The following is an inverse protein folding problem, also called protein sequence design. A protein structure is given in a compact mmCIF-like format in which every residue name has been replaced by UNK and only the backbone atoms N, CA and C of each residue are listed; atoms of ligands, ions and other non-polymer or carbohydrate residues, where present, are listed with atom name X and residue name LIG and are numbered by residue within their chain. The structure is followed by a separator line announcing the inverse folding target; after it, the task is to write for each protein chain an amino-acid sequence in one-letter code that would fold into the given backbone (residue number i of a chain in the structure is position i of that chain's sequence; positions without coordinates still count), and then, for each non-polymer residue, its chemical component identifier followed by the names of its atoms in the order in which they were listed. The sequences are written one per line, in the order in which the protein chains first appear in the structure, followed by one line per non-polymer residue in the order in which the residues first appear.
data_IF_972196435343
#
_entry.id   IF_972196435343
#
_cell.length_a   1.000
_cell.length_b   1.000
_cell.length_c   1.000
_cell.angle_alpha   90.00
_cell.angle_beta   90.00
_cell.angle_gamma   90.00
#
_symmetry.space_group_name_H-M   'P 1'
#
loop_
_entity.id
_entity.type
_entity.pdbx_description
1 polymer ?
#
# COMPACT_ATOMS: atom_id res chain seq x y z
N UNK A 1 -25.40 4.35 20.06
CA UNK A 1 -24.70 3.69 20.86
C UNK A 1 -23.56 3.39 19.72
N UNK A 2 -22.31 3.95 19.98
CA UNK A 2 -21.04 3.23 19.38
C UNK A 2 -20.90 2.08 20.01
N UNK A 3 -21.01 1.06 19.13
CA UNK A 3 -20.70 -0.42 19.77
C UNK A 3 -19.30 -0.78 19.95
N UNK A 4 -18.88 -1.43 21.08
CA UNK A 4 -17.96 -1.84 21.86
C UNK A 4 -17.29 -2.44 21.12
N UNK A 5 -16.16 -2.23 19.76
CA UNK A 5 -15.25 -2.74 19.77
C UNK A 5 -14.61 -4.14 20.47
N UNK A 6 -14.23 -5.39 19.73
CA UNK A 6 -13.40 -6.11 21.22
C UNK A 6 -12.11 -5.75 20.59
N UNK A 7 -11.26 -6.23 22.12
CA UNK A 7 -10.24 -5.81 22.61
C UNK A 7 -9.01 -6.39 21.38
N UNK A 8 -7.97 -6.19 20.71
CA UNK A 8 -7.31 -7.50 20.50
C UNK A 8 -7.19 -8.50 21.28
N UNK A 9 -7.14 -8.84 22.36
CA UNK A 9 -7.14 -10.05 23.37
C UNK A 9 -8.60 -10.49 23.58
N UNK A 10 -9.46 -9.84 23.05
CA UNK A 10 -10.53 -10.73 22.95
C UNK A 10 -10.69 -11.24 20.96
N UNK A 11 -10.32 -10.14 20.59
CA UNK A 11 -10.04 -11.37 19.09
C UNK A 11 -9.38 -12.29 19.14
N UNK A 12 -8.20 -12.13 19.66
CA UNK A 12 -7.16 -13.08 19.97
C UNK A 12 -5.26 -12.98 19.35
N UNK A 13 -4.64 -12.96 20.02
CA UNK A 13 -3.38 -12.20 19.90
C UNK A 13 -2.33 -13.35 18.93
N UNK A 14 -3.26 -14.71 18.49
CA UNK A 14 -2.41 -15.44 17.63
C UNK A 14 -2.65 -15.16 16.37
N UNK A 15 -3.37 -13.90 15.50
CA UNK A 15 -3.33 -12.81 14.54
C UNK A 15 -2.38 -12.19 14.34
N UNK A 16 -1.14 -12.03 15.75
CA UNK A 16 0.48 -11.03 15.32
C UNK A 16 1.08 -12.68 15.06
N UNK A 17 0.73 -13.64 15.13
CA UNK A 17 1.66 -14.28 14.80
C UNK A 17 1.98 -14.51 13.35
N UNK A 18 3.61 -14.17 12.86
CA UNK A 18 4.22 -14.50 11.43
C UNK A 18 4.77 -15.54 11.63
N UNK A 19 5.26 -16.16 10.84
CA UNK A 19 6.53 -17.00 10.57
C UNK A 19 7.61 -16.06 9.53
N UNK A 20 8.62 -16.71 10.26
CA UNK A 20 10.09 -16.49 9.11
C UNK A 20 9.49 -16.54 8.01
N UNK A 21 9.48 -17.95 7.47
CA UNK A 21 8.53 -18.08 5.85
C UNK A 21 7.77 -17.06 5.26
N UNK A 22 6.96 -16.71 5.95
CA UNK A 22 5.54 -15.78 5.50
C UNK A 22 6.68 -14.61 5.24
N UNK A 23 7.24 -13.76 6.26
CA UNK A 23 7.82 -12.83 6.06
C UNK A 23 8.65 -12.48 4.76
N UNK A 24 9.43 -13.42 4.65
CA UNK A 24 10.38 -13.54 3.55
C UNK A 24 9.42 -13.90 2.36
N UNK A 25 8.60 -14.85 1.94
CA UNK A 25 7.68 -14.61 1.33
C UNK A 25 7.29 -13.47 0.57
N UNK A 26 6.67 -12.52 1.64
CA UNK A 26 6.38 -10.97 1.49
C UNK A 26 6.93 -10.20 1.00
N UNK A 27 8.23 -10.35 1.58
CA UNK A 27 9.08 -9.71 0.89
C UNK A 27 9.85 -9.61 -0.10
N UNK A 28 10.38 -11.20 -0.17
CA UNK A 28 10.43 -10.77 -1.48
C UNK A 28 9.32 -11.40 -3.34
N UNK A 29 8.34 -11.73 -3.01
CA UNK A 29 7.00 -11.45 -4.06
C UNK A 29 7.30 -10.37 -4.82
N UNK A 30 7.74 -9.09 -4.43
CA UNK A 30 7.88 -7.91 -5.31
C UNK A 30 9.15 -7.84 -6.37
N UNK A 31 10.05 -8.93 -5.49
CA UNK A 31 11.31 -8.86 -6.78
C UNK A 31 11.13 -10.08 -7.69
N UNK A 32 10.46 -11.08 -7.69
CA UNK A 32 10.01 -12.04 -8.14
C UNK A 32 9.27 -11.82 -9.23
N UNK A 33 8.24 -11.12 -8.84
CA UNK A 33 7.02 -10.02 -10.27
C UNK A 33 8.35 -8.99 -11.14
N UNK A 34 9.11 -8.69 -10.51
CA UNK A 34 10.33 -8.07 -11.49
C UNK A 34 11.03 -8.60 -12.38
N UNK A 35 11.63 -10.24 -11.72
CA UNK A 35 12.13 -11.50 -12.75
C UNK A 35 10.83 -11.99 -13.70
N UNK A 36 9.45 -12.14 -13.48
CA UNK A 36 8.61 -12.45 -14.22
C UNK A 36 8.70 -11.23 -15.44
N UNK A 37 8.32 -10.31 -14.94
CA UNK A 37 8.03 -8.52 -15.73
C UNK A 37 9.62 -8.89 -17.04
N UNK A 38 10.94 -9.37 -16.66
CA UNK A 38 12.10 -9.29 -17.23
C UNK A 38 12.19 -10.46 -18.47
N UNK A 39 11.17 -12.03 -18.09
CA UNK A 39 11.13 -12.81 -18.67
C UNK A 39 10.42 -12.40 -19.67
N UNK A 40 9.19 -12.02 -19.54
CA UNK A 40 8.58 -11.93 -20.32
C UNK A 40 8.88 -10.55 -21.40
N UNK A 41 9.74 -9.63 -21.03
CA UNK A 41 9.85 -8.55 -21.93
C UNK A 41 10.88 -9.06 -22.99
N UNK A 42 11.59 -10.05 -22.72
CA UNK A 42 12.86 -10.83 -23.00
C UNK A 42 12.12 -11.74 -24.24
N UNK A 43 10.89 -12.40 -23.60
CA UNK A 43 10.13 -13.46 -24.88
C UNK A 43 9.55 -12.65 -25.90
N UNK A 44 9.58 -10.88 -25.34
CA UNK A 44 8.89 -9.96 -26.86
C UNK A 44 7.19 -9.93 -26.42
N UNK A 45 7.04 -10.50 -25.39
CA UNK A 45 5.41 -10.75 -25.24
C UNK A 45 4.62 -9.18 -24.26
N UNK A 46 5.44 -7.65 -24.77
CA UNK A 46 4.95 -6.63 -24.54
C UNK A 46 3.56 -6.30 -23.69
N UNK A 47 2.77 -6.86 -24.58
CA UNK A 47 1.68 -6.97 -24.50
C UNK A 47 1.04 -7.54 -22.95
N UNK A 48 1.89 -8.27 -22.25
CA UNK A 48 1.65 -8.82 -20.65
C UNK A 48 2.19 -8.06 -19.55
N UNK A 49 3.09 -6.99 -20.11
CA UNK A 49 3.83 -6.41 -19.03
C UNK A 49 3.26 -5.66 -18.38
N UNK A 50 1.92 -4.70 -18.46
CA UNK A 50 1.04 -3.88 -17.95
C UNK A 50 0.64 -5.01 -16.57
N UNK A 51 -0.27 -5.73 -16.91
CA UNK A 51 -0.72 -7.36 -16.10
C UNK A 51 0.48 -7.10 -14.71
N UNK A 52 1.91 -7.62 -15.22
CA UNK A 52 2.75 -8.12 -15.07
C UNK A 52 3.31 -6.84 -13.51
N UNK A 53 3.10 -5.32 -14.36
CA UNK A 53 3.92 -4.42 -13.54
C UNK A 53 1.98 -3.95 -12.56
N UNK A 54 1.31 -4.65 -12.60
CA UNK A 54 -0.59 -4.31 -11.76
C UNK A 54 -0.23 -5.65 -10.70
N UNK A 55 0.59 -6.60 -11.27
CA UNK A 55 0.94 -7.55 -10.00
C UNK A 55 2.08 -6.70 -9.26
N UNK A 56 3.21 -6.66 -9.76
CA UNK A 56 4.21 -5.56 -8.97
C UNK A 56 3.27 -5.07 -7.96
N UNK A 57 2.22 -3.60 -8.57
CA UNK A 57 2.10 -2.94 -7.74
C UNK A 57 1.44 -3.64 -6.03
N UNK A 58 0.38 -3.94 -6.72
CA UNK A 58 -0.18 -4.90 -5.36
C UNK A 58 0.54 -5.69 -4.72
N UNK A 59 1.33 -6.32 -4.91
CA UNK A 59 2.49 -6.88 -4.34
C UNK A 59 3.31 -5.97 -3.62
N UNK A 60 3.54 -4.72 -3.41
CA UNK A 60 4.65 -3.81 -2.96
C UNK A 60 3.50 -3.17 -2.50
N UNK A 61 2.16 -2.26 -2.47
CA UNK A 61 1.39 -2.07 -1.45
C UNK A 61 0.90 -2.72 -0.29
N UNK A 62 0.83 -4.09 -0.39
CA UNK A 62 0.92 -5.34 0.44
C UNK A 62 1.93 -5.16 1.53
N UNK A 63 3.20 -5.30 0.80
CA UNK A 63 4.32 -5.93 1.64
C UNK A 63 4.40 -4.41 2.57
N UNK A 64 4.85 -3.25 1.72
CA UNK A 64 4.90 -2.07 2.46
C UNK A 64 3.81 -1.61 3.49
N UNK A 65 2.77 -2.15 3.01
CA UNK A 65 1.73 -1.69 4.44
C UNK A 65 1.99 -2.39 5.36
N UNK A 66 2.14 -3.67 5.47
CA UNK A 66 2.78 -4.94 6.13
C UNK A 66 3.81 -4.23 7.40
N UNK A 67 5.10 -3.72 6.53
CA UNK A 67 5.84 -3.35 6.74
C UNK A 67 5.86 -1.80 7.78
N UNK A 68 5.12 -0.88 7.19
CA UNK A 68 5.02 0.54 8.15
C UNK A 68 4.18 0.11 9.57
N UNK A 69 3.43 -1.32 9.17
CA UNK A 69 2.64 -1.45 10.47
C UNK A 69 3.42 -2.20 11.58
N UNK A 70 4.74 -2.46 10.98
CA UNK A 70 5.58 -3.77 11.86
C UNK A 70 4.97 -4.81 12.26
N UNK A 71 3.77 -5.26 11.30
CA UNK A 71 3.42 -6.38 11.62
C UNK A 71 4.07 -8.01 11.41
N UNK A 72 4.95 -7.47 10.31
CA UNK A 72 5.80 -8.65 9.75
C UNK A 72 7.29 -9.52 10.77
N UNK A 73 7.60 -8.57 12.09
CA UNK A 73 7.88 -9.38 13.14
C UNK A 73 9.54 -8.61 12.60
N UNK A 74 9.65 -7.42 11.98
CA UNK A 74 11.11 -6.81 11.76
C UNK A 74 11.85 -5.85 12.66
N UNK A 75 13.13 -6.26 13.21
CA UNK A 75 13.71 -5.23 13.60
C UNK A 75 13.16 -3.71 13.80
N UNK A 76 13.78 -2.56 14.04
CA UNK A 76 13.73 -1.30 13.74
C UNK A 76 14.59 -0.80 12.54
N UNK A 77 16.01 -1.50 12.55
CA UNK A 77 16.61 -1.42 11.06
C UNK A 77 16.33 -2.37 10.24
N UNK A 78 15.70 -3.87 10.25
CA UNK A 78 15.15 -4.02 9.60
C UNK A 78 14.03 -3.55 8.74
N UNK A 79 13.26 -2.48 9.31
CA UNK A 79 11.95 -2.27 9.05
C UNK A 79 12.27 -1.09 7.94
N UNK A 80 13.28 -0.12 8.53
CA UNK A 80 13.89 0.88 7.28
C UNK A 80 14.12 0.60 6.33
N UNK A 81 15.28 -0.90 6.19
CA UNK A 81 15.58 -1.34 5.01
C UNK A 81 14.88 -2.02 4.36
N UNK A 82 13.52 -2.13 4.62
CA UNK A 82 12.21 -2.99 4.30
C UNK A 82 11.77 -2.11 3.32
N UNK A 83 11.32 -0.44 4.19
CA UNK A 83 10.82 0.68 3.47
C UNK A 83 11.22 0.92 2.18
N UNK A 84 12.97 1.02 2.06
CA UNK A 84 13.72 1.78 1.11
C UNK A 84 13.37 0.59 -0.29
N UNK A 85 14.03 -0.73 0.16
CA UNK A 85 13.52 -1.85 -0.73
C UNK A 85 12.44 -2.05 -1.33
N UNK A 86 11.63 -2.28 -0.55
CA UNK A 86 10.11 -1.95 -1.35
C UNK A 86 9.84 -0.92 -2.05
N UNK A 87 9.92 0.21 -1.28
CA UNK A 87 9.70 1.48 -2.53
C UNK A 87 10.73 1.08 -3.72
N UNK A 88 11.93 1.10 -3.31
CA UNK A 88 12.76 0.65 -4.86
C UNK A 88 12.10 0.12 -5.97
N UNK A 89 10.61 -0.77 -5.70
CA UNK A 89 10.47 -1.67 -6.74
C UNK A 89 9.30 -0.92 -7.90
N UNK A 90 8.72 0.42 -7.19
CA UNK A 90 7.41 0.94 -7.68
C UNK A 90 8.36 2.55 -8.30
N UNK A 91 9.77 2.58 -7.63
CA UNK A 91 10.46 3.72 -7.89
C UNK A 91 10.09 4.90 -7.01
N UNK A 92 9.62 4.23 -5.86
CA UNK A 92 8.76 5.26 -4.80
C UNK A 92 9.40 5.09 -3.29
N UNK A 93 9.03 6.66 -2.45
CA UNK A 93 9.47 6.69 -1.13
C UNK A 93 8.67 5.76 -0.41
N UNK A 94 9.24 4.93 0.21
CA UNK A 94 8.74 3.92 1.62
C UNK A 94 8.65 4.43 2.44
N UNK A 95 9.54 5.80 2.87
CA UNK A 95 9.80 6.39 4.00
C UNK A 95 8.61 7.72 4.46
N UNK A 96 8.32 8.22 3.06
CA UNK A 96 7.28 9.41 2.83
C UNK A 96 5.55 8.30 3.03
N UNK A 97 5.71 7.52 2.63
CA UNK A 97 4.46 6.44 2.54
C UNK A 97 4.76 6.13 4.37
N UNK A 98 5.24 5.49 4.77
CA UNK A 98 5.30 5.33 6.68
C UNK A 98 4.98 6.62 6.60
N UNK A 99 5.40 7.85 6.66
CA UNK A 99 5.50 8.79 7.44
C UNK A 99 3.50 9.34 7.21
N UNK A 100 2.89 9.41 5.71
CA UNK A 100 1.96 10.03 5.70
C UNK A 100 0.74 8.75 5.69
N UNK A 101 0.84 7.78 5.65
CA UNK A 101 -0.16 6.89 6.36
C UNK A 101 -0.06 6.63 7.50
N UNK A 102 1.10 6.47 8.71
CA UNK A 102 0.40 6.62 9.95
C UNK A 102 -0.22 7.87 10.54
N UNK A 103 0.43 8.71 9.56
CA UNK A 103 -0.76 10.06 10.22
C UNK A 103 -2.30 10.00 9.28
N UNK A 104 -2.81 9.56 8.40
CA UNK A 104 -4.11 9.16 7.69
C UNK A 104 -4.64 8.33 8.96
N UNK A 105 -4.04 6.76 9.69
CA UNK A 105 -4.63 6.33 10.47
C UNK A 105 -5.23 6.79 11.63
N UNK A 106 -4.29 8.35 12.00
CA UNK A 106 -4.49 8.57 12.94
C UNK A 106 -5.77 9.66 13.20
N UNK A 107 -5.64 10.79 11.58
CA UNK A 107 -6.62 11.95 11.51
C UNK A 107 -7.56 11.54 10.46
N UNK A 108 -7.55 10.88 9.71
CA UNK A 108 -9.04 10.66 8.97
C UNK A 108 -10.15 10.65 9.36
N UNK A 109 -11.22 11.23 8.90
CA UNK A 109 -11.03 12.46 7.52
C UNK A 109 -10.51 13.55 7.98
N UNK A 110 -9.92 14.06 8.83
CA UNK A 110 -9.83 15.38 8.93
C UNK A 110 -8.80 15.87 7.65
N UNK A 111 -8.52 16.92 7.58
CA UNK A 111 -8.20 18.07 6.18
C UNK A 111 -6.45 17.79 6.93
N UNK A 112 -5.93 17.74 7.70
CA UNK A 112 -4.89 17.21 8.55
C UNK A 112 -3.76 16.15 7.73
N UNK A 113 -4.99 15.39 7.37
CA UNK A 113 -4.92 14.03 7.05
C UNK A 113 -4.08 14.17 5.77
N UNK A 114 -3.09 13.75 4.83
CA UNK A 114 -2.01 13.97 3.98
C UNK A 114 -2.66 13.36 2.74
N UNK A 115 -3.03 11.76 3.37
CA UNK A 115 -3.46 10.70 2.20
C UNK A 115 -5.09 11.20 1.86
N UNK A 116 -5.69 11.49 2.72
CA UNK A 116 -7.05 11.19 3.13
C UNK A 116 -7.99 12.46 1.50
N UNK A 117 -7.30 13.39 1.12
CA UNK A 117 -7.84 14.19 0.38
C UNK A 117 -8.53 13.87 -1.07
N UNK A 118 -8.09 12.82 -1.91
CA UNK A 118 -8.79 11.73 -2.81
C UNK A 118 -10.45 11.31 -2.38
N UNK A 119 -10.32 10.83 -1.52
CA UNK A 119 -11.56 10.31 -0.86
C UNK A 119 -12.37 11.18 -0.89
N UNK A 120 -12.54 12.43 -0.95
CA UNK A 120 -13.75 13.68 -0.93
C UNK A 120 -13.71 14.06 -2.64
N UNK A 121 -12.60 13.90 -3.48
CA UNK A 121 -13.04 14.09 -4.87
C UNK A 121 -14.29 13.19 -6.02
N UNK A 122 -14.49 13.45 -7.27
CA UNK A 122 -15.27 12.89 -8.15
C UNK A 122 -14.11 11.66 -8.20
N UNK A 123 -15.00 10.65 -9.17
CA UNK A 123 -14.47 9.32 -9.61
C UNK A 123 -13.23 9.71 -10.46
N UNK A 124 -13.66 10.60 -11.46
CA UNK A 124 -12.93 11.11 -12.81
C UNK A 124 -11.34 12.22 -12.35
N UNK A 125 -12.18 12.98 -10.76
CA UNK A 125 -11.02 13.79 -10.14
C UNK A 125 -9.79 13.07 -9.49
N UNK A 126 -10.01 11.66 -8.87
CA UNK A 126 -9.97 10.64 -8.07
C UNK A 126 -8.14 10.07 -9.54
N UNK A 127 -8.66 9.86 -10.24
CA UNK A 127 -8.20 9.11 -11.47
C UNK A 127 -6.88 10.40 -11.75
N UNK A 128 -7.36 12.32 -12.04
CA UNK A 128 -6.80 12.88 -12.49
C UNK A 128 -5.60 13.42 -11.91
N UNK A 129 -5.69 13.56 -10.10
CA UNK A 129 -5.29 13.39 -9.30
C UNK A 129 -3.77 12.67 -9.05
N UNK A 130 -3.43 11.53 -9.69
CA UNK A 130 -2.80 10.50 -9.99
C UNK A 130 -1.56 10.85 -10.13
N UNK A 131 -0.85 11.89 -10.82
CA UNK A 131 0.37 12.61 -11.35
C UNK A 131 0.58 12.85 -10.30
N UNK A 132 -0.22 13.85 -9.12
CA UNK A 132 0.45 14.90 -8.15
C UNK A 132 0.38 13.93 -6.48
N UNK A 133 -0.23 12.57 -6.48
CA UNK A 133 -0.61 12.41 -5.56
C UNK A 133 1.12 12.28 -4.62
N UNK A 134 1.87 10.83 -5.10
CA UNK A 134 2.99 10.79 -4.59
C UNK A 134 3.82 12.23 -4.21
N UNK A 135 4.16 12.58 -5.04
CA UNK A 135 4.88 14.30 -4.62
C UNK A 135 4.00 14.77 -3.72
N UNK A 136 2.95 15.00 -3.37
CA UNK A 136 2.55 15.70 -2.70
C UNK A 136 2.52 14.92 -1.38
N UNK A 137 2.70 14.02 -1.03
CA UNK A 137 3.10 12.85 0.07
C UNK A 137 4.30 12.75 0.64
N UNK A 138 5.07 12.72 -0.60
CA UNK A 138 6.79 12.92 -0.16
C UNK A 138 7.08 14.60 0.36
N UNK A 139 6.63 15.52 -0.74
CA UNK A 139 6.71 16.76 -0.30
C UNK A 139 6.05 16.98 1.45
N UNK A 140 5.08 16.75 2.01
CA UNK A 140 4.23 16.61 3.22
C UNK A 140 5.12 16.07 4.19
N UNK A 141 5.73 14.83 4.23
CA UNK A 141 6.93 13.94 4.77
C UNK A 141 8.18 14.85 4.58
N UNK A 142 8.65 15.71 3.87
CA UNK A 142 9.79 16.11 3.80
C UNK A 142 10.08 17.70 4.52
N UNK A 143 8.63 18.33 4.74
CA UNK A 143 8.44 19.45 5.33
C UNK A 143 7.87 19.00 7.00
N UNK A 144 7.96 17.71 6.99
CA UNK A 144 7.82 17.20 8.51
C UNK A 144 9.22 16.77 8.86
N UNK A 145 9.64 16.25 8.11
CA UNK A 145 11.28 15.30 8.75
C UNK A 145 12.58 17.14 8.62
N UNK A 146 11.68 18.08 9.26
CA UNK A 146 12.87 19.43 9.69
C UNK A 146 13.12 18.95 11.37
N UNK A 147 14.59 18.78 11.33
CA UNK A 147 15.11 18.61 12.84
C UNK A 147 15.69 17.00 12.22
N UNK A 148 14.92 16.14 11.51
CA UNK A 148 15.40 14.35 11.04
C UNK A 148 15.88 14.38 10.42
N UNK A 149 17.64 14.60 10.55
CA UNK A 149 18.22 13.99 9.28
C UNK A 149 18.57 12.61 9.01
N UNK A 150 18.09 11.75 9.23
CA UNK A 150 17.83 10.30 9.14
C UNK A 150 16.93 10.12 8.07
N UNK A 151 15.91 10.74 8.12
CA UNK A 151 14.97 10.51 7.55
C UNK A 151 14.94 11.43 6.59
N UNK A 152 15.49 12.70 6.18
CA UNK A 152 15.72 13.67 5.11
C UNK A 152 16.47 12.46 4.16
N UNK A 153 17.77 12.09 4.61
CA UNK A 153 18.47 11.22 4.00
C UNK A 153 17.53 9.97 3.13
N UNK A 154 17.50 9.54 4.00
CA UNK A 154 16.06 8.28 3.64
C UNK A 154 15.09 9.26 2.27
N UNK A 155 14.65 10.06 2.49
CA UNK A 155 13.27 10.56 1.62
C UNK A 155 14.52 11.24 0.28
N UNK A 156 15.87 11.88 0.52
CA UNK A 156 16.36 12.22 -0.34
C UNK A 156 16.85 10.95 -1.60
N UNK A 157 17.08 9.59 -0.92
CA UNK A 157 17.90 8.78 -1.65
C UNK A 157 16.66 7.55 -2.66
N UNK A 158 15.75 7.68 -1.58
CA UNK A 158 14.58 7.15 -2.43
C UNK A 158 13.72 8.09 -3.95
N UNK A 159 13.89 9.47 -3.60
CA UNK A 159 14.05 10.22 -4.17
C UNK A 159 14.81 10.12 -5.82
N UNK A 160 15.71 10.07 -5.54
CA UNK A 160 17.10 10.31 -6.78
C UNK A 160 16.94 8.60 -7.33
N UNK A 161 16.18 7.89 -6.92
CA UNK A 161 15.77 6.14 -7.75
C UNK A 161 14.92 6.37 -9.05
N UNK A 162 14.00 6.95 -9.33
CA UNK A 162 12.95 7.03 -10.54
C UNK A 162 14.09 7.91 -11.41
N UNK A 163 14.69 9.00 -10.58
CA UNK A 163 15.62 9.62 -11.72
C UNK A 163 16.73 8.78 -12.29
N UNK A 164 16.96 8.34 -11.58
CA UNK A 164 18.17 7.33 -11.94
C UNK A 164 17.92 5.84 -13.15
N UNK A 165 16.63 5.27 -12.41
CA UNK A 165 16.00 4.33 -13.29
C UNK A 165 15.78 4.36 -14.72
N UNK A 166 14.99 6.28 -15.11
CA UNK A 166 14.65 6.59 -16.20
C UNK A 166 16.12 7.39 -17.36
N UNK A 167 16.90 7.44 -16.46
CA UNK A 167 18.10 7.71 -16.73
C UNK A 167 19.31 7.18 -17.17
N UNK A 168 19.26 5.81 -16.00
CA UNK A 168 19.92 4.25 -17.03
C UNK A 168 19.38 3.97 -18.00
N UNK A 169 17.71 3.82 -17.93
CA UNK A 169 16.61 3.08 -18.93
C UNK A 169 17.20 3.49 -20.34
N UNK A 170 17.37 5.33 -20.67
CA UNK A 170 17.62 5.96 -21.21
C UNK A 170 19.10 5.51 -22.10
N UNK A 171 20.14 5.60 -21.26
CA UNK A 171 21.03 4.69 -21.76
C UNK A 171 21.44 3.52 -21.97
N UNK A 172 20.82 2.88 -21.91
CA UNK A 172 20.84 1.23 -21.56
C UNK A 172 19.71 0.90 -22.89
N UNK A 173 18.87 2.04 -23.57
CA UNK A 173 17.72 1.72 -24.84
C UNK A 173 18.61 1.35 -25.72
N UNK A 174 19.73 1.05 -26.15
CA UNK A 174 20.57 0.39 -27.34
C UNK A 174 20.58 -1.10 -27.16
N UNK A 175 20.63 -1.63 -25.88
CA UNK A 175 20.83 -2.74 -25.39
C UNK A 175 19.63 -3.18 -24.73
N UNK A 176 18.53 -2.39 -24.65
CA UNK A 176 17.27 -3.15 -24.15
C UNK A 176 16.63 -1.84 -23.52
N UNK A 177 15.08 -2.20 -24.23
CA UNK A 177 13.88 -1.18 -23.66
C UNK A 177 13.87 -1.13 -22.77
N UNK A 178 13.77 -2.45 -21.65
CA UNK A 178 12.77 -3.15 -20.61
C UNK A 178 13.29 -2.37 -19.48
N UNK A 179 14.31 -1.54 -19.43
CA UNK A 179 14.57 -0.89 -18.00
C UNK A 179 13.86 0.60 -18.11
N UNK A 180 14.11 0.97 -19.03
CA UNK A 180 13.09 2.15 -19.17
C UNK A 180 11.48 2.07 -19.40
N UNK A 181 11.21 1.35 -19.94
CA UNK A 181 9.81 0.89 -19.95
C UNK A 181 8.77 0.38 -18.44
N UNK A 182 9.85 -0.56 -17.80
CA UNK A 182 9.44 -0.74 -16.53
C UNK A 182 8.99 0.18 -15.50
N UNK A 183 10.52 1.22 -16.10
CA UNK A 183 10.42 2.06 -15.09
C UNK A 183 9.32 3.45 -15.54
N UNK A 184 9.03 3.66 -16.44
CA UNK A 184 7.76 4.63 -17.04
C UNK A 184 6.50 3.92 -16.73
N UNK A 185 6.43 2.52 -16.73
CA UNK A 185 5.00 2.09 -16.11
C UNK A 185 4.94 1.77 -14.55
N UNK A 186 5.87 1.53 -13.78
CA UNK A 186 5.68 1.94 -12.42
C UNK A 186 5.49 3.33 -12.36
N UNK A 187 6.19 4.04 -12.91
CA UNK A 187 5.72 5.57 -12.58
C UNK A 187 4.27 6.42 -12.80
N UNK A 188 3.50 5.52 -13.94
CA UNK A 188 2.26 5.98 -14.55
C UNK A 188 1.75 5.17 -13.96
N UNK A 189 1.65 3.79 -13.52
CA UNK A 189 1.15 2.92 -13.05
C UNK A 189 0.56 3.09 -11.89
N UNK A 190 1.53 3.56 -10.62
CA UNK A 190 1.09 4.01 -9.67
C UNK A 190 0.40 5.43 -9.90
N UNK A 191 -0.20 6.17 -10.54
CA UNK A 191 -1.14 7.41 -10.51
C UNK A 191 -2.65 6.75 -10.22
N UNK A 192 -2.81 5.36 -9.97
CA UNK A 192 -3.66 4.83 -9.88
C UNK A 192 -3.97 4.70 -7.82
N UNK A 193 -3.25 4.70 -7.39
CA UNK A 193 -3.11 4.82 -5.67
C UNK A 193 -4.44 5.84 -5.49
N UNK A 194 -4.16 6.94 -5.68
CA UNK A 194 -5.27 8.23 -5.18
C UNK A 194 -6.78 7.51 -5.12
N UNK A 195 -6.88 6.70 -6.50
CA UNK A 195 -8.24 5.95 -6.63
C UNK A 195 -8.47 4.60 -6.36
N UNK A 196 -7.21 3.81 -6.15
CA UNK A 196 -7.38 2.25 -5.42
C UNK A 196 -7.34 1.82 -3.69
N UNK A 197 -6.18 3.17 -3.28
CA UNK A 197 -6.24 3.05 -1.59
C UNK A 197 -6.85 3.76 -0.94
N UNK A 198 -7.56 5.66 -1.62
CA UNK A 198 -8.08 6.08 -0.96
C UNK A 198 -9.64 6.45 -1.44
N UNK A 199 -9.97 6.65 -2.85
CA UNK A 199 -11.08 6.90 -3.26
C UNK A 199 -12.35 5.57 -2.95
N UNK A 200 -11.66 4.48 -3.31
CA UNK A 200 -12.61 3.50 -3.32
C UNK A 200 -12.51 2.98 -1.89
N UNK A 201 -11.88 2.81 -0.81
CA UNK A 201 -11.96 2.48 0.47
C UNK A 201 -12.96 3.97 1.44
N UNK A 202 -12.25 4.54 0.62
CA UNK A 202 -12.84 5.65 1.67
C UNK A 202 -14.22 6.83 1.61
N UNK A 203 -14.64 6.58 -0.27
CA UNK A 203 -15.66 7.65 -0.59
C UNK A 203 -17.20 7.01 0.21
N UNK A 204 -17.61 8.29 0.30
CA UNK A 204 -19.22 8.35 1.04
C UNK A 204 -18.62 8.08 2.84
N UNK A 205 -17.22 8.35 3.21
CA UNK A 205 -17.55 8.18 4.06
C UNK A 205 -17.97 8.45 5.61
N UNK A 206 -18.50 7.90 6.73
CA UNK A 206 -18.96 9.00 7.64
C UNK A 206 -18.20 9.03 8.99
N UNK A 207 -18.91 9.61 10.29
CA UNK A 207 -17.87 10.34 11.10
C UNK A 207 -17.39 9.49 12.18
N UNK A 208 -17.79 8.19 12.43
CA UNK A 208 -17.21 6.90 13.65
C UNK A 208 -16.61 5.79 12.53
N UNK A 209 -15.47 5.73 13.52
CA UNK A 209 -14.52 4.56 13.00
C UNK A 209 -14.71 3.54 12.16
N UNK A 210 -16.18 3.18 12.38
CA UNK A 210 -16.46 1.82 11.57
C UNK A 210 -17.32 2.12 10.56
N UNK A 211 -17.71 3.27 10.17
CA UNK A 211 -18.06 3.77 8.60
C UNK A 211 -16.95 4.91 8.00
N UNK A 212 -15.88 5.07 8.45
CA UNK A 212 -14.72 6.05 7.86
C UNK A 212 -14.63 5.09 6.11
N UNK A 213 -14.55 3.91 6.34
CA UNK A 213 -14.20 3.17 5.50
C UNK A 213 -14.60 1.49 5.38
N UNK A 214 -14.45 1.07 4.06
CA UNK A 214 -15.38 -0.48 3.65
C UNK A 214 -14.27 -1.61 3.70
N UNK A 215 -15.02 -2.78 3.92
CA UNK A 215 -14.92 -3.69 3.26
C UNK A 215 -15.11 -4.33 2.44
N UNK A 216 -14.60 -4.62 1.37
CA UNK A 216 -14.73 -5.91 0.35
C UNK A 216 -14.11 -7.47 0.46
N UNK A 217 -15.32 -8.11 0.42
CA UNK A 217 -15.41 -9.35 0.60
C UNK A 217 -15.67 -10.34 -0.44
N UNK A 218 -14.77 -10.95 -0.33
CA UNK A 218 -15.46 -12.47 -1.46
C UNK A 218 -13.82 -13.23 -1.12
N UNK A 219 -14.10 -13.84 -2.73
CA UNK A 219 -12.63 -15.41 -2.73
C UNK A 219 -12.20 -14.56 -3.62
N UNK A 220 -11.61 -14.34 -4.86
CA UNK A 220 -11.20 -13.77 -6.03
C UNK A 220 -10.72 -12.53 -5.87
N UNK A 221 -11.68 -11.15 -5.39
CA UNK A 221 -11.30 -10.23 -5.73
C UNK A 221 -10.12 -9.99 -4.49
N UNK A 222 -10.29 -10.00 -3.08
CA UNK A 222 -9.72 -10.09 -1.92
C UNK A 222 -8.03 -10.77 -2.39
N UNK A 223 -8.33 -11.76 -2.48
CA UNK A 223 -6.86 -12.72 -2.97
C UNK A 223 -5.55 -12.34 -3.91
N UNK A 224 -6.85 -11.44 -4.89
CA UNK A 224 -6.06 -10.87 -5.86
C UNK A 224 -5.43 -9.08 -5.46
N UNK A 225 -6.24 -9.32 -4.39
CA UNK A 225 -5.21 -7.70 -3.67
C UNK A 225 -4.81 -8.28 -2.11
N UNK A 226 -4.24 -9.10 -2.24
CA UNK A 226 -3.67 -10.03 -1.00
C UNK A 226 -4.43 -9.62 0.08
N UNK A 227 -5.67 -9.67 0.20
CA UNK A 227 -6.17 -9.41 1.13
C UNK A 227 -6.17 -7.82 1.62
N UNK A 228 -6.10 -7.11 1.32
CA UNK A 228 -6.05 -5.90 1.91
C UNK A 228 -7.07 -4.79 1.64
N UNK A 229 -8.39 -5.34 1.06
CA UNK A 229 -9.65 -5.42 0.34
C UNK A 229 -10.45 -5.46 1.57
N UNK A 230 -10.11 -5.98 2.89
CA UNK A 230 -10.16 -5.97 4.16
C UNK A 230 -10.16 -4.63 5.08
N UNK A 231 -10.08 -3.58 4.16
CA UNK A 231 -9.54 -2.29 5.00
C UNK A 231 -10.17 -1.53 5.81
N UNK A 232 -11.44 -1.66 6.23
CA UNK A 232 -12.11 -1.59 7.80
C UNK A 232 -11.26 -2.31 8.77
N UNK A 233 -11.00 -4.07 8.47
CA UNK A 233 -10.65 -4.50 9.57
C UNK A 233 -9.21 -3.74 9.55
N UNK A 234 -8.20 -3.43 9.20
CA UNK A 234 -7.16 -2.80 9.04
C UNK A 234 -6.81 -1.86 9.43
N UNK A 235 -8.46 -0.67 9.37
CA UNK A 235 -8.34 0.69 10.42
C UNK A 235 -8.31 0.66 11.29
N UNK A 236 -9.62 -0.66 12.11
CA UNK A 236 -9.39 -1.42 13.42
C UNK A 236 -8.61 -2.30 13.69
N UNK A 237 -7.89 -2.27 13.45
CA UNK A 237 -6.31 -3.47 14.18
C UNK A 237 -5.36 -3.02 13.01
N UNK A 238 -4.34 -2.17 12.58
CA UNK A 238 -3.60 -2.06 11.85
C UNK A 238 -2.14 -2.64 12.07
N UNK A 239 -1.98 -3.56 13.33
CA UNK A 239 -1.35 -4.46 13.75
C UNK A 239 -1.35 -5.68 13.12
N UNK A 240 -2.19 -5.95 13.08
CA UNK A 240 -2.69 -7.59 12.08
C UNK A 240 -2.34 -7.87 10.44
N UNK A 241 -1.48 -8.77 9.84
CA UNK A 241 -1.26 -8.06 9.43
C UNK A 241 -1.75 -8.63 7.75
N UNK A 242 -1.73 -8.31 6.65
CA UNK A 242 -3.12 -8.77 5.49
C UNK A 242 -3.16 -9.50 5.54
N UNK A 243 -2.26 -11.18 5.26
CA UNK A 243 -2.93 -11.96 4.96
C UNK A 243 -3.67 -12.58 6.16
N UNK A 244 -3.92 -12.01 7.43
CA UNK A 244 -4.88 -12.41 8.76
C UNK A 244 -6.17 -11.89 8.64
N UNK A 245 -5.94 -10.61 7.63
CA UNK A 245 -7.75 -9.96 8.00
C UNK A 245 -8.72 -10.44 7.46
N UNK A 246 -8.77 -11.49 6.39
CA UNK A 246 -9.72 -12.89 6.32
C UNK A 246 -10.48 -13.21 7.75
N UNK A 247 -9.31 -13.70 8.50
CA UNK A 247 -9.31 -14.11 9.62
C UNK A 247 -9.77 -13.56 10.92
N UNK A 248 -9.58 -12.61 10.98
CA UNK A 248 -9.92 -10.89 11.83
C UNK A 248 -11.44 -10.97 11.23
N UNK A 249 -11.69 -10.62 10.28
CA UNK A 249 -12.84 -10.26 9.35
C UNK A 249 -14.10 -11.02 10.18
N UNK A 250 -13.73 -12.34 9.82
CA UNK A 250 -14.22 -13.91 10.56
C UNK A 250 -14.85 -13.50 12.17
N UNK A 251 -13.53 -13.05 12.82
CA UNK A 251 -13.93 -12.95 14.57
C UNK A 251 -14.40 -11.91 14.77
N UNK A 252 -14.10 -10.80 13.60
CA UNK A 252 -15.48 -9.27 13.73
C UNK A 252 -16.51 -9.33 13.62
N UNK A 253 -17.14 -10.46 12.78
CA UNK A 253 -18.32 -10.19 12.04
C UNK A 253 -19.64 -9.90 13.13
N UNK A 254 -19.87 -11.01 14.10
CA UNK A 254 -20.96 -10.67 15.14
C UNK A 254 -20.49 -9.16 15.31
N UNK A 255 -20.11 -8.69 15.99
CA UNK A 255 -19.23 -7.36 16.50
C UNK A 255 -19.86 -5.94 15.36
N UNK A 256 -19.62 -6.38 13.94
CA UNK A 256 -19.23 -5.66 12.75
C UNK A 256 -21.05 -5.49 12.13
N UNK A 257 -21.63 -6.52 12.15
CA UNK A 257 -23.03 -7.37 12.39
C UNK A 257 -24.08 -6.42 13.19
N UNK A 258 -23.65 -6.50 14.57
CA UNK A 258 -24.64 -6.03 15.28
C UNK A 258 -23.92 -4.09 15.61
N UNK A 259 -23.27 -3.82 14.79
CA UNK A 259 -22.88 -1.98 14.57
C UNK A 259 -23.42 -2.11 13.59
N UNK A 260 -24.02 -3.13 12.76
CA UNK A 260 -25.25 -2.73 11.38
C UNK A 260 -23.80 -2.06 10.26
N UNK A 261 -22.34 -2.66 10.22
CA UNK A 261 -21.99 -2.65 9.36
C UNK A 261 -22.33 -3.51 7.94
N UNK A 262 -21.97 -3.47 6.55
CA UNK A 262 -22.57 -4.28 5.51
C UNK A 262 -21.88 -4.52 5.02
N UNK A 263 -20.58 -5.56 4.95
CA UNK A 263 -19.42 -5.75 3.80
C UNK A 263 -19.98 -5.57 2.42
N UNK A 264 -19.28 -4.94 1.32
CA UNK A 264 -19.35 -5.23 0.12
C UNK A 264 -18.91 -6.53 -1.01
N UNK A 265 -19.77 -7.15 -0.96
CA UNK A 265 -19.87 -8.68 -1.61
C UNK A 265 -19.36 -8.52 -2.77
N UNK A 266 -18.25 -9.55 -3.48
CA UNK A 266 -17.56 -9.53 -4.13
C UNK A 266 -17.08 -11.36 -4.65
N UNK A 267 -17.02 -11.54 -5.71
CA UNK A 267 -16.61 -12.76 -6.32
C UNK A 267 -14.68 -13.45 -5.52
#
# INVERSE_FOLDING_TARGET
MSAKLPSLSEVGTDLLAVSRWRTRVALVRPYAMIGVFAVVAWAGWWWLTPLVVFGVFVSVVTVTHDVVHRALGLTARQTEWALFFTGLVLLESGHAYRSTHLQHHRLFPSDEDPEGYPANLSLLGAVLYGPVFLARLWWWSWRRARGDRGLRTWLLAEAAMPVAALAGGALLWPVTPALLAYAVMAIVGSWVYPLLTVYLPHHDYGDEPLTQTRTLRGRVIPAIFLELTYHLEHHLYPQIPSHRLPELARRLDPHLSAAGVRPVRVI
#
